data_IF_184760779886
#
_entry.id   IF_184760779886
#
_cell.length_a   1.000
_cell.length_b   1.000
_cell.length_c   1.000
_cell.angle_alpha   90.00
_cell.angle_beta   90.00
_cell.angle_gamma   90.00
#
_symmetry.space_group_name_H-M   'P 1'
#
loop_
_entity.id
_entity.type
_entity.pdbx_description
1 polymer ?
#
# COMPACT_ATOMS: atom_id res chain seq x y z
N UNK A 1 -12.35 -87.16 -50.64
CA UNK A 1 -11.36 -87.47 -51.29
C UNK A 1 -11.03 -86.05 -52.24
N UNK A 2 -10.51 -84.92 -51.92
CA UNK A 2 -10.44 -83.62 -52.94
C UNK A 2 -8.54 -83.92 -53.34
N UNK A 3 -8.05 -83.33 -54.34
CA UNK A 3 -8.78 -82.40 -55.59
C UNK A 3 -7.24 -81.52 -56.12
N UNK A 4 -7.22 -82.41 -57.65
CA UNK A 4 -5.54 -80.88 -58.03
C UNK A 4 -6.69 -80.00 -58.08
N UNK A 5 -6.10 -78.45 -58.01
CA UNK A 5 -5.51 -77.35 -58.86
C UNK A 5 -4.93 -76.30 -58.65
N UNK A 6 -4.10 -75.69 -59.63
CA UNK A 6 -3.40 -74.22 -59.79
C UNK A 6 -4.41 -73.21 -59.68
N UNK A 7 -4.39 -72.10 -59.24
CA UNK A 7 -4.32 -70.62 -60.38
C UNK A 7 -4.39 -69.92 -59.07
N UNK A 8 -3.14 -68.44 -59.67
CA UNK A 8 -2.74 -67.35 -59.36
C UNK A 8 -4.00 -66.13 -58.33
N UNK A 9 -3.34 -65.28 -58.10
CA UNK A 9 -3.84 -63.78 -58.01
C UNK A 9 -4.42 -63.22 -57.16
N UNK A 10 -3.37 -61.71 -56.69
CA UNK A 10 -4.13 -60.86 -55.62
C UNK A 10 -4.27 -60.49 -54.63
N UNK A 11 -3.86 -59.54 -53.67
CA UNK A 11 -3.84 -58.34 -53.87
C UNK A 11 -3.29 -58.05 -52.29
N UNK A 12 -1.95 -56.81 -51.95
CA UNK A 12 -1.19 -56.18 -51.13
C UNK A 12 -1.45 -56.04 -49.80
N UNK A 13 -0.42 -55.73 -48.79
CA UNK A 13 -0.70 -54.98 -48.22
C UNK A 13 1.02 -55.08 -47.02
N UNK A 14 1.90 -54.16 -47.29
CA UNK A 14 2.63 -53.40 -45.86
C UNK A 14 3.02 -54.04 -44.79
N UNK A 15 4.37 -54.44 -44.77
CA UNK A 15 5.11 -53.87 -43.26
C UNK A 15 6.46 -53.50 -43.56
N UNK A 16 7.34 -52.40 -42.90
CA UNK A 16 8.62 -51.92 -42.48
C UNK A 16 8.67 -50.31 -42.74
N UNK A 17 8.59 -49.82 -42.12
CA UNK A 17 9.15 -48.84 -41.59
C UNK A 17 9.23 -48.66 -39.83
N UNK A 18 10.02 -48.95 -39.41
CA UNK A 18 9.67 -48.84 -37.21
C UNK A 18 11.50 -48.91 -37.18
N UNK A 19 12.00 -47.46 -37.56
CA UNK A 19 13.53 -47.18 -37.20
C UNK A 19 13.54 -45.64 -37.12
N UNK A 20 12.51 -44.87 -36.96
CA UNK A 20 12.66 -43.31 -37.35
C UNK A 20 12.20 -42.67 -36.04
N UNK A 21 10.86 -43.12 -35.40
CA UNK A 21 10.45 -42.58 -34.66
C UNK A 21 11.40 -42.50 -32.65
N UNK A 22 11.98 -42.55 -32.94
CA UNK A 22 13.12 -42.35 -31.23
C UNK A 22 13.69 -41.23 -31.38
N UNK A 23 13.95 -40.53 -32.49
CA UNK A 23 14.78 -39.44 -32.23
C UNK A 23 14.21 -38.14 -32.45
N UNK A 24 13.00 -37.80 -32.68
CA UNK A 24 12.20 -36.68 -33.10
C UNK A 24 11.33 -36.17 -31.23
N UNK A 25 11.21 -37.17 -30.28
CA UNK A 25 10.43 -36.98 -29.05
C UNK A 25 11.62 -36.00 -27.78
N UNK A 26 12.49 -36.05 -28.40
CA UNK A 26 13.58 -35.54 -27.52
C UNK A 26 13.82 -34.14 -27.39
N UNK A 27 13.26 -33.02 -28.23
CA UNK A 27 13.39 -31.68 -28.57
C UNK A 27 12.59 -30.96 -28.44
N UNK A 28 11.32 -31.07 -27.21
CA UNK A 28 10.50 -30.35 -27.39
C UNK A 28 10.05 -30.08 -25.82
N UNK A 29 10.18 -31.36 -25.11
CA UNK A 29 9.71 -31.34 -23.43
C UNK A 29 10.45 -30.43 -22.63
N UNK A 30 11.28 -29.71 -23.09
CA UNK A 30 12.19 -28.48 -22.17
C UNK A 30 11.30 -27.40 -21.95
N UNK A 31 9.81 -26.76 -22.68
CA UNK A 31 9.05 -25.88 -22.45
C UNK A 31 8.01 -26.28 -21.77
N UNK A 32 7.58 -26.89 -21.49
CA UNK A 32 6.31 -27.58 -20.24
C UNK A 32 6.50 -27.64 -19.06
N UNK A 33 7.71 -27.59 -18.26
CA UNK A 33 7.90 -27.39 -17.18
C UNK A 33 7.74 -25.87 -16.59
N UNK A 34 6.43 -25.31 -16.86
CA UNK A 34 6.10 -24.20 -16.34
C UNK A 34 6.37 -23.90 -15.30
N UNK A 35 7.77 -23.22 -14.84
CA UNK A 35 8.85 -22.70 -13.84
C UNK A 35 8.15 -23.17 -12.16
N UNK A 36 8.03 -24.64 -12.45
CA UNK A 36 7.09 -25.26 -11.03
C UNK A 36 7.84 -25.14 -9.75
N UNK A 37 9.33 -24.88 -10.68
CA UNK A 37 10.16 -25.10 -9.29
C UNK A 37 10.58 -23.47 -8.56
N UNK A 38 9.63 -22.46 -8.83
CA UNK A 38 9.79 -20.88 -8.77
C UNK A 38 10.34 -20.14 -9.94
N UNK A 39 9.40 -18.84 -9.66
CA UNK A 39 9.75 -17.86 -11.21
C UNK A 39 11.73 -17.48 -10.80
N UNK A 40 11.90 -16.97 -12.12
CA UNK A 40 13.37 -15.90 -12.16
C UNK A 40 12.87 -14.95 -10.85
N UNK A 41 13.92 -14.21 -10.66
CA UNK A 41 13.55 -13.39 -9.95
C UNK A 41 13.59 -11.89 -10.32
N UNK A 42 12.35 -11.13 -9.76
CA UNK A 42 11.48 -9.97 -10.30
C UNK A 42 10.08 -10.09 -11.07
N UNK A 43 9.35 -11.44 -10.44
CA UNK A 43 7.97 -11.54 -10.88
C UNK A 43 7.04 -11.26 -9.59
N UNK A 44 7.74 -10.19 -8.80
CA UNK A 44 6.87 -10.47 -7.17
C UNK A 44 5.41 -9.43 -7.36
N UNK A 45 5.57 -8.24 -8.69
CA UNK A 45 4.53 -7.50 -8.62
C UNK A 45 4.97 -6.13 -8.25
N UNK A 46 6.25 -6.14 -7.65
CA UNK A 46 6.87 -4.55 -7.07
C UNK A 46 7.34 -3.88 -8.04
N UNK A 47 6.98 -2.77 -7.67
CA UNK A 47 7.23 -1.33 -8.08
C UNK A 47 9.05 -1.69 -8.96
N UNK A 48 9.41 -1.40 -10.23
CA UNK A 48 10.01 -1.56 -10.98
C UNK A 48 10.44 -2.62 -11.44
N UNK A 49 9.61 -4.23 -11.53
CA UNK A 49 9.49 -5.27 -11.60
C UNK A 49 8.29 -5.85 -13.02
N UNK A 50 8.52 -7.16 -13.16
CA UNK A 50 7.07 -7.75 -13.48
C UNK A 50 6.43 -8.17 -12.64
N UNK A 51 5.78 -9.14 -13.25
CA UNK A 51 4.73 -10.30 -12.53
C UNK A 51 4.63 -11.15 -13.77
N UNK A 52 3.35 -12.62 -12.84
CA UNK A 52 3.26 -13.89 -13.34
C UNK A 52 2.80 -13.70 -14.64
N UNK A 53 2.07 -12.69 -14.68
CA UNK A 53 0.99 -12.30 -16.51
C UNK A 53 2.19 -12.38 -17.80
N UNK A 54 3.33 -11.82 -17.07
CA UNK A 54 4.49 -11.75 -18.57
C UNK A 54 5.30 -13.27 -18.92
N UNK A 55 4.66 -14.04 -18.47
CA UNK A 55 4.44 -15.70 -19.20
C UNK A 55 2.90 -16.48 -18.78
N UNK A 56 2.30 -16.06 -18.00
CA UNK A 56 0.77 -16.39 -18.04
C UNK A 56 -0.46 -15.41 -18.73
N UNK A 57 0.02 -15.85 -19.97
CA UNK A 57 -1.24 -14.45 -20.64
C UNK A 57 -2.28 -14.79 -20.97
N UNK A 58 -2.86 -16.11 -20.47
CA UNK A 58 -4.57 -15.80 -20.61
C UNK A 58 -5.17 -15.42 -19.91
N UNK A 59 -5.63 -14.15 -18.46
CA UNK A 59 -6.15 -13.78 -18.12
C UNK A 59 -5.18 -12.32 -17.99
N UNK A 60 -5.58 -10.97 -17.53
CA UNK A 60 -5.86 -9.93 -16.95
C UNK A 60 -5.04 -10.29 -15.54
N UNK A 61 -4.16 -9.48 -15.00
CA UNK A 61 -4.20 -9.65 -13.19
C UNK A 61 -4.91 -9.21 -12.77
N UNK A 62 -5.24 -10.33 -11.39
CA UNK A 62 -6.55 -9.97 -10.38
C UNK A 62 -7.78 -10.19 -11.13
N UNK A 63 -7.79 -10.92 -11.98
CA UNK A 63 -9.05 -10.96 -12.87
C UNK A 63 -9.62 -12.48 -12.78
N UNK A 64 -11.20 -12.91 -13.06
CA UNK A 64 -11.52 -14.14 -12.15
C UNK A 64 -11.91 -13.86 -10.77
N UNK A 65 -12.08 -15.34 -10.44
CA UNK A 65 -12.81 -15.85 -9.21
C UNK A 65 -12.05 -15.65 -8.00
N UNK A 66 -10.60 -15.86 -8.00
CA UNK A 66 -9.70 -15.82 -7.11
C UNK A 66 -9.07 -14.94 -6.37
N UNK A 67 -8.41 -15.05 -5.59
CA UNK A 67 -7.80 -13.72 -4.54
C UNK A 67 -6.33 -14.23 -4.03
N UNK A 68 -5.42 -13.30 -3.96
CA UNK A 68 -4.17 -13.12 -3.05
C UNK A 68 -4.28 -12.29 -1.99
N UNK A 69 -3.17 -12.94 -0.56
CA UNK A 69 -3.56 -12.41 0.35
C UNK A 69 -1.46 -12.40 0.90
N UNK A 70 -1.33 -11.55 1.37
CA UNK A 70 -0.46 -12.02 2.26
C UNK A 70 -0.29 -11.16 4.31
N UNK A 71 0.07 -12.07 4.83
CA UNK A 71 -1.03 -12.84 6.55
C UNK A 71 0.04 -12.68 6.92
N UNK A 72 0.14 -12.14 8.29
CA UNK A 72 1.08 -11.95 9.58
C UNK A 72 2.16 -10.59 9.51
N UNK A 73 2.00 -9.76 8.47
CA UNK A 73 3.08 -8.88 8.20
C UNK A 73 2.54 -8.12 9.48
N UNK A 74 3.59 -7.67 10.10
CA UNK A 74 3.86 -7.25 11.55
C UNK A 74 3.27 -5.36 11.30
N UNK A 75 2.54 -5.17 12.62
CA UNK A 75 2.42 -3.55 12.43
C UNK A 75 3.49 -2.55 12.04
N UNK A 76 4.14 -2.95 12.82
CA UNK A 76 6.13 -2.75 12.83
C UNK A 76 7.32 -3.53 13.09
N UNK A 77 8.56 -2.95 12.94
CA UNK A 77 9.33 -3.95 13.09
C UNK A 77 10.72 -3.50 14.23
N UNK A 78 10.79 -3.97 15.12
CA UNK A 78 12.16 -3.87 15.72
C UNK A 78 13.63 -4.57 14.35
N UNK A 79 14.59 -3.53 14.35
CA UNK A 79 15.72 -4.27 13.70
C UNK A 79 16.22 -5.54 14.33
N UNK A 80 16.50 -6.42 13.02
CA UNK A 80 16.53 -8.08 13.25
C UNK A 80 15.60 -8.57 13.69
N UNK A 81 14.32 -8.48 13.59
CA UNK A 81 13.23 -8.90 13.97
C UNK A 81 12.70 -9.88 13.46
N UNK A 82 12.09 -11.28 13.84
CA UNK A 82 11.43 -12.57 12.94
C UNK A 82 10.16 -12.65 13.09
N UNK A 83 9.44 -12.38 11.81
CA UNK A 83 8.52 -12.12 11.97
C UNK A 83 7.65 -13.36 11.17
N UNK A 84 6.89 -14.34 11.40
CA UNK A 84 6.17 -15.83 10.45
C UNK A 84 5.47 -14.74 9.61
N UNK A 85 5.22 -14.68 8.21
CA UNK A 85 4.63 -14.24 6.89
C UNK A 85 4.09 -15.54 6.28
N UNK A 86 2.75 -15.15 6.03
CA UNK A 86 2.32 -16.15 5.01
C UNK A 86 1.60 -15.77 3.66
N UNK A 87 2.06 -16.19 3.09
CA UNK A 87 1.12 -15.99 1.52
C UNK A 87 -0.02 -17.11 0.98
N UNK A 88 -0.69 -16.63 0.92
CA UNK A 88 -2.55 -17.60 0.54
C UNK A 88 -2.82 -17.07 -1.00
N UNK A 89 -3.02 -17.85 -1.57
CA UNK A 89 -3.73 -17.79 -2.87
C UNK A 89 -4.90 -18.93 -3.45
N UNK A 90 -6.05 -18.13 -3.44
CA UNK A 90 -7.45 -18.55 -3.58
C UNK A 90 -7.51 -18.85 -4.97
N UNK A 91 -8.45 -20.16 -5.79
CA UNK A 91 -9.01 -20.18 -6.82
C UNK A 91 -9.96 -21.07 -6.71
N UNK A 92 -11.15 -21.21 -7.01
CA UNK A 92 -11.79 -22.16 -7.22
C UNK A 92 -11.39 -23.44 -8.25
N UNK A 93 -10.71 -24.84 -8.32
CA UNK A 93 -10.85 -25.30 -9.67
C UNK A 93 -9.27 -25.20 -10.30
N UNK A 94 -8.85 -24.64 -9.32
CA UNK A 94 -7.13 -24.23 -9.62
C UNK A 94 -6.57 -25.76 -9.52
N UNK A 95 -5.69 -26.52 -9.94
CA UNK A 95 -5.12 -27.89 -9.69
C UNK A 95 -3.68 -27.47 -8.99
N UNK A 96 -3.10 -26.16 -9.53
CA UNK A 96 -1.53 -25.91 -8.91
C UNK A 96 -1.59 -24.41 -8.64
N UNK A 97 -0.75 -24.51 -7.42
CA UNK A 97 -0.46 -23.14 -7.10
C UNK A 97 0.93 -22.54 -7.11
N UNK A 98 1.18 -21.20 -7.33
CA UNK A 98 2.56 -20.59 -6.74
C UNK A 98 2.68 -19.29 -6.25
N UNK A 99 3.66 -18.89 -5.92
CA UNK A 99 4.11 -17.51 -5.54
C UNK A 99 5.91 -17.01 -5.79
N UNK A 100 5.75 -15.91 -5.87
CA UNK A 100 6.83 -14.82 -5.45
C UNK A 100 6.78 -13.91 -4.71
N UNK A 101 7.16 -13.53 -3.52
CA UNK A 101 7.29 -12.34 -2.97
C UNK A 101 8.50 -11.77 -2.46
N UNK A 102 8.58 -10.60 -2.32
CA UNK A 102 9.72 -9.32 -2.04
C UNK A 102 9.53 -8.84 -0.81
N UNK A 103 10.62 -8.24 -0.16
CA UNK A 103 10.14 -6.85 1.05
C UNK A 103 10.84 -5.94 0.24
N UNK A 104 10.41 -4.98 -0.02
CA UNK A 104 11.61 -3.21 -0.23
C UNK A 104 10.88 -2.39 1.12
N UNK A 105 12.22 -1.18 1.07
CA UNK A 105 11.66 0.06 1.35
C UNK A 105 11.56 0.69 0.18
N UNK A 106 11.09 1.90 0.87
CA UNK A 106 10.63 3.08 -0.13
C UNK A 106 11.58 3.25 -0.94
N UNK A 107 12.60 3.58 -1.00
CA UNK A 107 13.69 3.33 -2.13
C UNK A 107 13.90 2.85 -3.09
N UNK A 108 12.89 1.18 -2.94
CA UNK A 108 13.35 -0.02 -3.85
C UNK A 108 14.13 -1.29 -3.55
N UNK A 109 14.99 -0.86 -2.26
CA UNK A 109 16.01 -1.34 -1.81
C UNK A 109 15.51 -2.57 -1.00
N UNK A 110 16.31 -3.70 -0.92
CA UNK A 110 15.90 -4.76 -0.08
C UNK A 110 15.94 -4.34 1.29
N UNK A 111 14.47 -4.76 1.67
CA UNK A 111 14.16 -4.40 3.44
C UNK A 111 13.94 -5.66 4.16
N UNK A 112 15.21 -6.06 4.44
CA UNK A 112 15.42 -7.40 5.20
C UNK A 112 15.64 -8.58 4.39
N UNK A 113 15.32 -9.58 4.89
CA UNK A 113 15.89 -10.95 4.25
C UNK A 113 14.69 -12.45 4.80
N UNK A 114 14.86 -13.33 3.74
CA UNK A 114 13.44 -14.41 4.22
C UNK A 114 14.52 -15.47 4.42
N UNK A 115 13.63 -16.17 5.54
CA UNK A 115 14.30 -17.72 5.79
C UNK A 115 13.34 -18.41 5.41
N UNK A 116 13.32 -19.35 4.59
CA UNK A 116 12.47 -20.53 4.39
C UNK A 116 12.15 -21.73 5.73
N UNK A 117 10.91 -22.16 6.62
CA UNK A 117 10.79 -22.50 7.60
C UNK A 117 10.41 -24.09 6.69
N UNK A 118 9.60 -24.07 6.00
CA UNK A 118 9.06 -24.67 5.06
C UNK A 118 10.30 -25.44 3.86
N UNK A 119 11.54 -25.91 3.88
CA UNK A 119 12.22 -25.87 3.44
C UNK A 119 12.20 -26.58 2.00
N UNK A 120 11.24 -26.82 2.02
CA UNK A 120 10.59 -28.73 1.21
C UNK A 120 9.67 -27.89 0.32
N UNK A 121 8.81 -27.41 0.46
CA UNK A 121 8.14 -26.51 -0.13
C UNK A 121 8.04 -24.86 -0.85
N UNK A 122 9.07 -24.54 0.27
CA UNK A 122 9.89 -23.03 0.09
C UNK A 122 11.07 -22.97 -0.41
N UNK A 123 12.02 -21.75 -1.12
CA UNK A 123 13.02 -21.53 -1.04
C UNK A 123 13.14 -19.95 -0.83
N UNK A 124 14.04 -19.64 -1.10
CA UNK A 124 14.43 -18.01 -1.07
C UNK A 124 15.77 -18.04 -2.19
N UNK A 125 15.64 -16.90 -3.13
CA UNK A 125 16.55 -16.87 -4.23
C UNK A 125 16.97 -14.98 -3.98
N UNK A 126 17.93 -15.13 -4.58
CA UNK A 126 18.44 -13.40 -4.69
C UNK A 126 19.08 -13.41 -5.85
N UNK A 127 18.42 -11.93 -6.03
CA UNK A 127 18.70 -10.97 -7.69
C UNK A 127 20.05 -11.24 -7.73
N UNK A 128 20.54 -11.42 -8.94
CA UNK A 128 22.05 -10.81 -9.02
C UNK A 128 22.28 -9.11 -9.82
N UNK A 129 21.02 -9.08 -10.00
CA UNK A 129 20.79 -7.71 -10.97
C UNK A 129 20.60 -6.20 -9.83
N UNK A 130 19.43 -6.59 -8.78
CA UNK A 130 19.63 -5.29 -7.73
C UNK A 130 20.06 -6.13 -6.64
N UNK A 131 19.83 -6.97 -6.19
CA UNK A 131 20.40 -7.43 -5.08
C UNK A 131 19.03 -7.86 -4.23
N UNK A 132 17.71 -7.92 -5.02
CA UNK A 132 16.52 -8.30 -4.24
C UNK A 132 15.86 -9.38 -3.83
N UNK A 133 15.69 -9.74 -2.50
CA UNK A 133 15.51 -11.01 -1.93
C UNK A 133 14.21 -11.40 -1.75
N UNK A 134 14.01 -12.44 -2.86
CA UNK A 134 12.73 -13.09 -2.63
C UNK A 134 12.09 -14.77 -2.07
N UNK A 135 10.67 -14.95 -1.90
CA UNK A 135 10.95 -15.72 -1.24
C UNK A 135 9.36 -16.65 -2.05
N UNK A 136 9.40 -18.14 -2.58
CA UNK A 136 8.95 -18.45 -3.50
C UNK A 136 8.40 -20.06 -3.33
N UNK A 137 8.03 -21.05 -3.75
CA UNK A 137 7.51 -22.05 -4.13
C UNK A 137 8.60 -22.54 -4.89
N UNK A 138 8.54 -24.07 -4.44
CA UNK A 138 9.22 -25.23 -4.98
C UNK A 138 8.34 -26.20 -5.49
N UNK A 139 8.83 -27.05 -6.73
CA UNK A 139 7.91 -28.23 -7.25
C UNK A 139 6.61 -28.97 -5.76
N UNK A 140 7.24 -28.97 -4.96
CA UNK A 140 6.31 -29.68 -3.86
C UNK A 140 5.29 -29.17 -3.31
N UNK A 141 5.37 -27.90 -3.16
CA UNK A 141 5.08 -26.61 -2.77
C UNK A 141 3.93 -26.11 -3.52
N UNK A 142 3.47 -26.39 -4.67
CA UNK A 142 2.80 -26.20 -5.61
C UNK A 142 1.07 -26.86 -5.63
N UNK A 143 0.99 -28.09 -4.80
CA UNK A 143 0.17 -29.01 -4.52
C UNK A 143 -0.98 -28.22 -3.52
N UNK A 144 -2.05 -27.98 -3.66
CA UNK A 144 -3.39 -27.46 -3.06
C UNK A 144 -3.15 -28.04 -1.57
N UNK A 145 -3.04 -26.97 -0.88
CA UNK A 145 -3.54 -27.35 0.60
C UNK A 145 -4.92 -28.13 0.95
N UNK A 146 -6.41 -27.83 0.33
CA UNK A 146 -7.60 -28.09 0.07
C UNK A 146 -8.25 -27.42 -1.24
N UNK A 147 -9.12 -28.14 -1.55
CA UNK A 147 -9.88 -27.79 -2.87
C UNK A 147 -10.14 -25.94 -2.76
N UNK A 148 -9.12 -25.50 -4.13
CA UNK A 148 -9.49 -23.61 -4.44
C UNK A 148 -8.11 -23.12 -3.79
N UNK A 149 -7.13 -23.79 -2.45
CA UNK A 149 -6.34 -22.85 -2.16
C UNK A 149 -5.29 -23.55 -1.69
N UNK A 150 -4.04 -22.67 -1.79
CA UNK A 150 -2.80 -22.41 -0.71
C UNK A 150 -1.97 -21.39 -0.45
N UNK A 151 -1.38 -22.19 0.78
CA UNK A 151 -0.67 -21.25 1.66
C UNK A 151 0.87 -21.62 2.21
N UNK A 152 1.87 -20.78 2.27
CA UNK A 152 2.84 -20.36 2.25
C UNK A 152 3.17 -19.85 3.07
N UNK A 153 4.18 -20.32 4.52
CA UNK A 153 4.52 -19.63 6.15
C UNK A 153 5.93 -19.77 5.64
N UNK A 154 6.92 -18.19 6.11
CA UNK A 154 7.85 -18.38 5.63
C UNK A 154 8.15 -17.55 7.16
N UNK A 155 9.78 -17.26 7.62
CA UNK A 155 10.05 -16.02 7.92
C UNK A 155 10.78 -14.63 7.53
N UNK A 156 10.28 -13.58 7.71
CA UNK A 156 10.71 -12.66 7.25
C UNK A 156 11.48 -11.90 8.47
N UNK A 157 13.16 -11.62 8.24
CA UNK A 157 13.46 -10.94 9.16
C UNK A 157 14.14 -9.42 9.06
N UNK A 158 13.84 -8.39 9.29
CA UNK A 158 13.76 -7.51 9.09
C UNK A 158 15.65 -6.79 9.37
N UNK A 159 15.34 -5.86 8.44
CA UNK A 159 16.79 -4.95 8.78
C UNK A 159 17.37 -4.38 9.91
N UNK A 160 18.71 -5.18 9.71
CA UNK A 160 19.33 -4.81 10.74
C UNK A 160 19.80 -3.53 11.32
N UNK A 161 19.05 -2.45 10.68
CA UNK A 161 19.23 -0.78 10.97
C UNK A 161 17.21 -0.79 10.64
N UNK A 162 16.88 0.13 11.13
CA UNK A 162 15.55 0.56 10.67
C UNK A 162 15.74 1.38 9.27
N UNK A 163 14.76 1.42 8.28
CA UNK A 163 14.92 1.65 7.06
C UNK A 163 13.67 2.19 6.47
N UNK A 164 12.63 2.64 7.30
CA UNK A 164 11.66 2.88 7.50
C UNK A 164 10.50 2.34 7.01
N UNK A 165 9.89 2.59 6.14
CA UNK A 165 8.44 1.55 5.58
C UNK A 165 8.70 0.44 5.19
N UNK A 166 8.55 -0.76 5.00
CA UNK A 166 8.41 -2.14 4.13
C UNK A 166 7.60 -2.68 3.35
N UNK A 167 7.42 -2.11 2.35
CA UNK A 167 6.38 -2.62 1.39
C UNK A 167 6.83 -4.15 0.92
N UNK A 168 5.82 -5.02 1.38
CA UNK A 168 5.90 -6.84 0.60
C UNK A 168 4.91 -6.72 -0.46
N UNK A 169 5.05 -6.70 -1.52
CA UNK A 169 4.68 -6.95 -2.92
C UNK A 169 4.94 -8.75 -3.29
N UNK A 170 3.76 -9.49 -3.78
CA UNK A 170 3.47 -10.73 -4.16
C UNK A 170 2.74 -10.92 -5.43
N UNK A 171 3.23 -11.96 -6.23
CA UNK A 171 1.94 -12.12 -7.46
C UNK A 171 2.38 -13.99 -6.98
N UNK A 172 1.13 -14.32 -7.66
CA UNK A 172 0.71 -15.59 -6.91
C UNK A 172 -0.33 -16.13 -8.50
N UNK A 173 0.04 -17.55 -8.82
CA UNK A 173 -0.58 -18.11 -9.70
C UNK A 173 -1.81 -19.09 -8.91
N UNK A 174 -2.73 -19.38 -9.90
CA UNK A 174 -4.25 -20.44 -9.45
C UNK A 174 -4.09 -21.36 -10.93
N UNK A 175 -3.28 -22.00 -11.25
CA UNK A 175 -3.31 -22.55 -12.65
C UNK A 175 -3.73 -24.22 -12.34
N UNK A 176 -4.51 -24.07 -14.05
CA UNK A 176 -4.87 -25.35 -14.26
C UNK A 176 -4.54 -27.08 -14.72
N UNK A 177 -3.56 -26.68 -14.04
CA UNK A 177 -2.64 -27.88 -14.18
C UNK A 177 -2.10 -28.92 -14.91
N UNK A 178 -2.35 -28.01 -16.54
CA UNK A 178 -2.22 -28.57 -17.86
C UNK A 178 -0.62 -28.66 -18.01
N UNK A 179 0.04 -27.93 -17.93
CA UNK A 179 1.43 -27.50 -18.25
C UNK A 179 1.79 -25.91 -18.78
N UNK A 180 0.44 -25.16 -19.56
CA UNK A 180 0.74 -24.96 -20.47
C UNK A 180 0.81 -23.34 -19.70
N UNK A 181 1.40 -22.55 -19.98
CA UNK A 181 0.84 -20.78 -19.28
C UNK A 181 -1.20 -20.39 -19.36
N UNK A 182 -1.64 -20.76 -20.58
CA UNK A 182 -2.42 -20.24 -20.87
C UNK A 182 -3.95 -21.13 -20.01
N UNK A 183 -5.04 -20.26 -19.84
CA UNK A 183 -5.96 -20.70 -18.68
C UNK A 183 -5.41 -20.72 -17.29
N UNK A 184 -4.18 -19.97 -16.77
CA UNK A 184 -3.88 -19.74 -14.64
C UNK A 184 -4.30 -18.67 -14.90
N UNK A 185 -4.52 -17.78 -14.00
CA UNK A 185 -4.89 -17.05 -13.24
C UNK A 185 -3.82 -16.42 -12.37
N UNK A 186 -3.59 -14.88 -12.74
CA UNK A 186 -2.29 -14.04 -11.68
C UNK A 186 -3.40 -13.23 -10.63
N UNK A 187 -2.55 -13.53 -9.71
CA UNK A 187 -3.15 -12.19 -8.67
C UNK A 187 -2.17 -11.62 -7.99
N UNK A 188 -2.25 -10.76 -7.76
CA UNK A 188 -1.00 -9.84 -6.53
C UNK A 188 -1.90 -9.40 -5.29
N UNK A 189 -0.97 -9.39 -3.95
CA UNK A 189 -1.07 -8.91 -3.39
C UNK A 189 -0.12 -8.14 -3.31
N UNK A 190 -0.79 -6.38 -1.65
CA UNK A 190 0.59 -5.83 -1.54
C UNK A 190 0.64 -5.81 -0.19
N UNK A 191 1.14 -5.47 0.80
CA UNK A 191 0.98 -5.31 2.61
C UNK A 191 2.33 -4.62 3.05
N UNK A 192 2.26 -3.59 3.75
CA UNK A 192 3.17 -2.42 4.60
C UNK A 192 3.15 -2.59 5.80
N UNK A 193 4.83 -2.58 6.37
CA UNK A 193 4.73 -2.06 7.57
C UNK A 193 5.38 -0.35 7.55
N UNK A 194 4.42 0.88 8.12
CA UNK A 194 4.80 1.68 8.41
C UNK A 194 3.61 2.97 8.78
N UNK A 195 3.58 3.71 9.05
CA UNK A 195 2.97 4.74 9.45
C UNK A 195 1.70 4.92 8.73
N UNK A 196 0.35 4.10 9.59
CA UNK A 196 -1.29 5.20 9.28
C UNK A 196 -1.32 6.13 9.59
N UNK A 197 -1.95 7.43 9.26
CA UNK A 197 -2.24 8.61 9.42
C UNK A 197 -2.24 8.19 11.00
N UNK A 198 -1.99 9.34 11.93
CA UNK A 198 -2.36 9.46 13.21
C UNK A 198 -2.32 8.12 14.02
N UNK A 199 -1.11 7.03 14.03
CA UNK A 199 -0.92 6.21 14.30
C UNK A 199 0.36 6.18 16.06
N UNK A 200 -0.16 5.97 16.65
CA UNK A 200 0.52 6.95 17.79
C UNK A 200 1.17 5.59 18.98
N UNK A 201 0.73 4.55 18.35
CA UNK A 201 1.27 3.47 19.51
C UNK A 201 2.14 2.17 18.52
N UNK A 202 2.41 2.53 17.38
CA UNK A 202 2.64 1.82 16.25
C UNK A 202 2.39 0.50 16.16
N UNK A 203 1.28 0.49 16.02
CA UNK A 203 0.47 -0.99 15.51
C UNK A 203 -0.02 -1.03 14.16
N UNK A 204 0.75 -0.05 12.99
CA UNK A 204 -0.05 0.21 11.97
C UNK A 204 -1.28 0.91 11.85
N UNK A 205 -2.48 1.27 13.13
CA UNK A 205 -3.65 1.21 12.45
C UNK A 205 -3.51 2.93 12.98
N UNK A 206 -4.51 3.78 12.35
CA UNK A 206 -4.95 4.69 12.34
C UNK A 206 -5.74 4.87 14.12
N UNK A 207 -4.98 5.68 15.42
CA UNK A 207 -5.49 5.51 16.47
C UNK A 207 -6.89 6.86 16.54
N UNK A 208 -7.77 6.25 17.09
CA UNK A 208 -8.97 7.84 16.90
C UNK A 208 -8.07 8.71 18.00
N UNK A 209 -8.69 9.98 17.51
CA UNK A 209 -7.44 11.06 18.12
C UNK A 209 -8.27 12.45 17.85
N UNK A 210 -7.95 13.13 18.75
CA UNK A 210 -9.08 14.34 18.40
C UNK A 210 -7.86 15.71 19.04
N UNK A 211 -7.98 16.83 18.62
CA UNK A 211 -7.45 17.76 19.19
C UNK A 211 -8.40 18.68 19.73
N UNK A 212 -8.75 19.27 20.41
CA UNK A 212 -9.22 20.07 21.29
C UNK A 212 -8.78 21.93 21.14
N UNK A 213 -9.51 22.67 20.33
CA UNK A 213 -9.09 23.56 19.97
C UNK A 213 -8.89 25.14 20.95
N UNK A 214 -10.17 24.51 22.38
CA UNK A 214 -10.59 25.51 23.32
C UNK A 214 -9.62 25.84 24.69
N UNK A 215 -8.72 24.49 24.11
CA UNK A 215 -7.95 24.25 25.47
C UNK A 215 -6.47 23.85 25.46
N UNK A 216 -6.20 23.41 23.65
CA UNK A 216 -4.94 23.12 23.56
C UNK A 216 -4.61 21.77 24.03
N UNK A 217 -5.58 20.94 24.34
CA UNK A 217 -5.61 19.09 24.10
C UNK A 217 -5.74 18.05 23.38
N UNK A 218 -5.02 17.35 23.39
CA UNK A 218 -4.83 16.08 22.35
C UNK A 218 -5.65 14.96 23.45
N UNK A 219 -6.52 13.79 22.54
CA UNK A 219 -7.16 13.04 23.26
C UNK A 219 -6.74 12.12 22.50
N UNK A 220 -6.04 11.04 22.71
CA UNK A 220 -5.73 9.71 21.79
C UNK A 220 -6.57 8.37 22.27
N UNK A 221 -6.64 7.67 21.68
CA UNK A 221 -7.65 6.39 21.70
C UNK A 221 -6.58 5.92 20.93
N UNK A 222 -5.81 4.69 22.01
CA UNK A 222 -4.40 4.20 21.09
C UNK A 222 -4.77 2.77 20.45
N UNK A 223 -5.25 2.03 19.81
CA UNK A 223 -5.87 0.48 19.27
C UNK A 223 -5.12 -0.13 20.21
N UNK A 224 -3.65 -0.56 20.32
CA UNK A 224 -3.22 -1.53 21.45
C UNK A 224 -3.33 -0.66 22.41
N UNK A 225 -2.33 0.40 22.92
CA UNK A 225 -2.16 1.00 24.12
C UNK A 225 -3.17 1.74 24.66
N UNK A 226 -4.57 1.75 24.44
CA UNK A 226 -5.68 2.43 24.62
C UNK A 226 -5.39 4.15 24.94
N UNK A 227 -6.32 4.95 26.28
CA UNK A 227 -6.44 6.18 26.30
C UNK A 227 -5.26 6.72 26.61
N UNK A 228 -5.05 8.03 26.27
CA UNK A 228 -3.72 9.27 26.77
C UNK A 228 -4.59 10.58 26.49
N UNK A 229 -3.66 11.46 26.55
CA UNK A 229 -4.07 13.08 26.70
C UNK A 229 -2.76 13.53 26.62
N UNK A 230 -2.49 14.61 25.71
CA UNK A 230 -1.45 15.48 25.55
C UNK A 230 -2.01 16.62 26.01
N UNK A 231 -1.87 17.48 26.94
CA UNK A 231 -2.38 19.37 26.99
C UNK A 231 -1.12 19.72 26.54
N UNK A 232 -1.00 20.10 25.50
CA UNK A 232 0.02 20.38 24.14
C UNK A 232 -0.34 21.07 23.18
N UNK A 233 -0.51 21.91 23.06
CA UNK A 233 -1.07 23.39 22.57
C UNK A 233 -1.43 24.82 22.97
N UNK A 234 -2.37 25.46 22.51
CA UNK A 234 -2.78 26.84 22.95
C UNK A 234 -3.96 26.99 21.96
N UNK A 235 -4.67 27.78 22.64
CA UNK A 235 -5.79 28.61 21.38
C UNK A 235 -5.30 29.84 20.32
N UNK A 236 -5.93 28.84 19.26
CA UNK A 236 -5.13 29.33 17.68
C UNK A 236 -3.97 28.99 17.17
N UNK A 237 -3.58 27.90 17.87
CA UNK A 237 -2.66 26.66 17.33
C UNK A 237 -3.28 25.70 16.52
N UNK A 238 -2.59 25.42 15.32
CA UNK A 238 -3.15 24.31 14.17
C UNK A 238 -2.31 23.07 14.55
N UNK A 239 -3.26 21.86 15.01
CA UNK A 239 -2.81 20.86 14.83
C UNK A 239 -1.99 20.19 13.68
N UNK A 240 -0.86 19.61 13.69
CA UNK A 240 0.49 19.53 12.43
C UNK A 240 0.97 18.26 13.28
N UNK A 241 0.63 17.20 13.37
CA UNK A 241 0.78 15.90 13.63
C UNK A 241 1.84 15.24 12.62
N UNK A 242 2.86 14.31 12.91
CA UNK A 242 3.92 13.71 12.05
C UNK A 242 5.06 13.25 12.81
N UNK A 243 5.68 11.79 12.53
CA UNK A 243 7.03 11.63 12.55
C UNK A 243 8.06 12.19 12.75
N UNK A 244 8.10 12.48 13.82
CA UNK A 244 9.48 13.87 13.67
C UNK A 244 10.45 13.47 13.94
N UNK A 245 10.55 12.09 14.89
CA UNK A 245 12.26 11.53 14.93
C UNK A 245 12.54 10.38 14.82
N UNK A 246 11.12 9.67 14.02
CA UNK A 246 11.63 8.53 12.99
C UNK A 246 11.89 7.72 13.85
N UNK A 247 10.52 7.55 14.40
CA UNK A 247 10.13 6.30 15.32
C UNK A 247 9.32 5.49 15.10
N UNK A 248 8.78 5.66 13.93
CA UNK A 248 7.61 5.48 13.59
C UNK A 248 6.12 5.76 14.04
N UNK A 249 6.22 6.34 15.35
CA UNK A 249 5.23 6.70 15.56
C UNK A 249 4.51 7.89 15.83
N UNK A 250 3.32 8.73 15.28
CA UNK A 250 3.20 10.08 15.16
C UNK A 250 3.47 10.63 16.22
N UNK A 251 4.08 11.79 16.21
CA UNK A 251 4.43 12.84 17.28
C UNK A 251 3.38 13.13 17.50
N UNK A 252 2.97 14.19 18.90
CA UNK A 252 2.11 14.90 19.23
C UNK A 252 2.60 16.51 19.08
N UNK A 253 2.09 17.30 17.68
CA UNK A 253 3.00 18.67 17.10
C UNK A 253 1.29 19.47 17.26
N UNK A 254 1.81 21.27 16.98
CA UNK A 254 1.22 22.30 16.52
C UNK A 254 2.44 22.88 15.87
N UNK A 255 1.46 23.20 14.77
CA UNK A 255 1.99 25.03 14.60
C UNK A 255 1.17 26.27 15.12
N UNK A 256 2.05 27.15 15.57
CA UNK A 256 1.91 28.64 15.61
C UNK A 256 1.28 29.24 14.93
N UNK A 257 0.15 29.63 13.84
CA UNK A 257 0.25 30.38 12.72
C UNK A 257 0.85 32.24 13.07
N UNK A 258 0.54 32.53 14.46
CA UNK A 258 0.63 34.05 14.83
C UNK A 258 2.61 34.12 15.41
N UNK A 259 3.09 33.22 15.04
CA UNK A 259 4.50 32.85 15.39
C UNK A 259 5.82 32.35 14.44
N UNK A 260 4.71 31.44 14.00
CA UNK A 260 5.46 30.82 12.82
C UNK A 260 6.44 29.28 13.17
N UNK A 261 6.01 29.02 14.90
CA UNK A 261 6.48 28.09 15.30
C UNK A 261 6.00 27.17 15.49
N UNK A 262 7.14 25.55 14.98
CA UNK A 262 6.34 24.34 15.30
C UNK A 262 6.87 24.02 16.79
N UNK A 263 6.15 23.28 17.34
CA UNK A 263 6.19 22.49 18.92
C UNK A 263 5.79 21.29 18.61
N UNK A 264 6.45 20.30 18.87
CA UNK A 264 6.41 18.98 18.88
C UNK A 264 7.27 18.08 20.52
N UNK A 265 6.42 17.46 20.50
CA UNK A 265 6.42 15.91 21.65
C UNK A 265 7.30 15.15 20.90
N UNK A 266 8.53 14.15 20.78
CA UNK A 266 8.99 13.36 20.33
C UNK A 266 8.49 11.74 20.86
N UNK A 267 8.27 11.18 20.19
CA UNK A 267 7.33 9.99 21.08
C UNK A 267 8.53 8.99 21.30
N UNK A 268 9.42 8.80 20.94
CA UNK A 268 10.51 8.15 21.27
C UNK A 268 10.98 8.68 22.72
N UNK A 269 11.40 10.04 23.01
CA UNK A 269 11.57 9.75 24.30
C UNK A 269 11.01 10.90 24.97
N UNK A 270 9.72 11.89 24.48
CA UNK A 270 9.09 12.29 25.68
C UNK A 270 9.83 14.20 25.49
N UNK A 271 10.68 14.03 24.67
CA UNK A 271 11.54 15.26 24.36
C UNK A 271 10.91 16.32 23.77
N UNK A 272 10.37 17.65 24.13
CA UNK A 272 10.24 18.99 23.67
C UNK A 272 11.05 19.33 23.27
N UNK A 273 10.26 19.60 21.58
CA UNK A 273 11.00 20.63 20.79
C UNK A 273 10.11 22.07 20.00
N UNK A 274 11.24 22.67 19.57
CA UNK A 274 10.75 24.36 19.07
C UNK A 274 11.54 24.29 17.70
N UNK A 275 10.87 24.25 16.89
CA UNK A 275 11.07 24.94 15.39
C UNK A 275 10.73 26.08 14.27
N UNK A 276 11.19 27.39 14.73
CA UNK A 276 10.87 28.43 14.32
C UNK A 276 10.78 28.47 12.33
N UNK A 277 9.59 27.99 11.88
CA UNK A 277 9.61 28.04 10.47
C UNK A 277 8.26 27.65 9.94
N UNK A 278 8.35 29.29 9.36
CA UNK A 278 6.72 29.63 8.72
C UNK A 278 6.72 31.06 8.94
N UNK A 279 5.65 32.22 8.57
CA UNK A 279 5.13 32.73 8.39
C UNK A 279 3.60 33.00 8.84
N UNK A 280 2.88 33.93 9.40
CA UNK A 280 1.17 34.28 9.15
C UNK A 280 0.54 33.95 8.24
N UNK A 281 0.05 32.90 8.39
CA UNK A 281 -1.13 33.36 6.60
C UNK A 281 -0.69 31.59 6.24
N UNK A 282 1.03 30.88 6.31
CA UNK A 282 1.54 30.05 6.12
C UNK A 282 0.53 28.52 6.50
N UNK A 283 -0.01 27.82 5.70
CA UNK A 283 -0.44 26.64 5.96
C UNK A 283 0.71 25.36 6.25
N UNK A 284 0.49 24.69 7.78
CA UNK A 284 1.49 23.18 8.11
C UNK A 284 0.97 22.28 7.39
N UNK A 285 2.13 21.80 6.77
CA UNK A 285 1.99 20.23 5.32
C UNK A 285 3.21 19.40 5.86
N UNK A 286 3.43 19.13 7.08
CA UNK A 286 4.28 18.57 7.50
C UNK A 286 4.43 16.95 6.77
N UNK A 287 5.28 16.51 5.77
CA UNK A 287 5.38 14.74 5.42
C UNK A 287 6.98 14.63 5.03
N UNK A 288 7.03 13.54 4.54
CA UNK A 288 8.24 12.97 4.29
C UNK A 288 8.57 13.40 2.56
N UNK A 289 9.12 14.64 2.51
CA UNK A 289 9.23 15.27 1.06
C UNK A 289 10.94 14.92 0.59
N UNK A 290 11.54 14.39 1.68
CA UNK A 290 12.71 13.76 1.12
C UNK A 290 13.45 12.59 1.04
N UNK A 291 12.60 11.52 1.69
CA UNK A 291 12.61 9.85 1.60
C UNK A 291 12.71 9.35 2.90
N UNK A 292 13.59 10.08 3.96
CA UNK A 292 14.13 9.46 5.01
C UNK A 292 13.67 8.74 6.03
N UNK A 293 12.01 8.95 5.61
CA UNK A 293 11.54 8.18 6.35
C UNK A 293 10.48 8.97 7.93
N UNK A 294 10.94 10.25 7.58
CA UNK A 294 10.46 11.05 8.48
C UNK A 294 9.63 12.23 8.36
N UNK A 295 8.99 13.06 9.00
CA UNK A 295 8.05 13.99 7.95
C UNK A 295 8.78 15.15 8.81
N UNK A 296 9.06 15.93 7.08
CA UNK A 296 9.75 17.16 7.34
C UNK A 296 8.82 18.40 7.48
N UNK A 297 9.58 19.43 8.70
CA UNK A 297 8.99 20.35 8.92
C UNK A 297 8.45 21.33 8.04
N UNK A 298 7.14 21.49 7.18
CA UNK A 298 7.16 21.80 6.01
C UNK A 298 5.79 22.55 5.97
N UNK A 299 5.61 24.08 5.34
CA UNK A 299 4.86 24.81 5.16
C UNK A 299 4.87 25.19 3.44
N UNK A 300 2.83 25.53 3.36
CA UNK A 300 2.46 26.20 2.24
C UNK A 300 2.26 27.04 2.28
N UNK A 301 2.28 28.48 1.15
CA UNK A 301 2.01 30.03 1.97
C UNK A 301 1.38 30.30 0.66
N UNK A 302 0.23 30.15 0.55
CA UNK A 302 -1.04 30.44 -0.55
C UNK A 302 -1.10 31.42 -1.17
N UNK A 303 -0.29 32.90 -0.75
CA UNK A 303 -0.06 34.45 -0.71
C UNK A 303 0.88 34.37 -2.22
N UNK A 304 1.80 33.08 -2.52
CA UNK A 304 2.62 33.28 -3.88
C UNK A 304 2.51 31.96 -4.44
N UNK A 305 1.80 30.63 -3.56
CA UNK A 305 1.88 29.49 -3.87
C UNK A 305 3.35 28.67 -3.70
N UNK A 306 3.84 28.83 -2.60
CA UNK A 306 4.96 28.36 -2.55
C UNK A 306 5.35 27.51 -1.05
N UNK A 307 5.89 26.11 -1.17
CA UNK A 307 5.57 24.82 -0.46
C UNK A 307 7.38 25.22 0.45
N UNK A 308 7.60 25.49 1.44
CA UNK A 308 8.80 25.51 1.86
C UNK A 308 8.73 24.59 3.21
N UNK A 309 10.19 23.94 3.61
CA UNK A 309 10.43 22.50 3.66
C UNK A 309 11.98 22.76 4.91
N UNK A 310 11.81 22.15 5.82
CA UNK A 310 13.29 21.79 6.23
C UNK A 310 13.82 20.03 6.47
N UNK A 311 14.39 19.71 5.26
CA UNK A 311 15.10 18.38 5.47
C UNK A 311 14.72 17.94 6.57
N UNK A 312 14.39 16.52 7.01
CA UNK A 312 14.94 15.69 8.23
C UNK A 312 16.37 14.98 7.93
N UNK A 313 16.22 14.58 6.93
CA UNK A 313 17.48 14.21 6.60
C UNK A 313 19.20 14.63 6.89
N UNK A 314 19.12 15.96 6.92
CA UNK A 314 20.16 17.00 6.95
C UNK A 314 19.76 18.53 7.68
N UNK A 315 18.87 18.70 7.71
CA UNK A 315 18.35 19.85 8.44
C UNK A 315 18.25 21.20 7.14
N UNK A 316 18.40 20.65 5.91
CA UNK A 316 18.38 21.80 4.64
C UNK A 316 17.47 22.76 4.27
N UNK A 317 17.22 23.82 4.35
CA UNK A 317 16.33 24.46 3.60
C UNK A 317 15.93 24.27 1.69
N UNK A 318 14.61 24.08 1.70
CA UNK A 318 14.16 23.68 0.55
C UNK A 318 12.93 24.55 0.10
N UNK A 319 12.33 24.93 -0.97
CA UNK A 319 11.54 25.70 -1.71
C UNK A 319 10.87 24.98 -2.74
N UNK A 320 9.75 24.54 -3.10
CA UNK A 320 9.29 24.75 -4.22
C UNK A 320 7.59 25.42 -4.89
N UNK A 321 7.93 26.31 -5.67
CA UNK A 321 7.55 27.04 -6.21
C UNK A 321 6.10 26.20 -6.90
N UNK A 322 4.94 26.15 -6.43
CA UNK A 322 4.23 25.53 -6.90
C UNK A 322 2.30 25.58 -6.30
N UNK A 323 0.86 25.96 -6.90
CA UNK A 323 -0.07 26.28 -6.26
C UNK A 323 -0.59 27.98 -6.27
N UNK A 324 -1.72 27.70 -5.69
CA UNK A 324 -2.01 29.33 -5.76
C UNK A 324 -2.75 29.60 -5.01
N UNK A 325 -3.18 30.89 -4.91
CA UNK A 325 -4.45 31.05 -3.13
C UNK A 325 -5.34 30.32 -3.26
N UNK A 326 -5.76 29.75 -4.00
CA UNK A 326 -7.20 28.76 -3.94
C UNK A 326 -7.37 27.34 -4.14
N UNK A 327 -5.48 27.43 -3.52
CA UNK A 327 -5.72 25.49 -3.99
C UNK A 327 -6.11 25.73 -2.06
N UNK A 328 -6.31 23.93 -2.77
CA UNK A 328 -6.42 23.52 -1.01
C UNK A 328 -5.34 22.02 -1.53
N UNK A 329 -3.96 22.40 -0.18
CA UNK A 329 -2.81 21.52 -0.57
C UNK A 329 -3.28 20.49 0.20
N UNK A 330 -2.54 19.09 -0.94
CA UNK A 330 -3.56 17.36 -0.74
C UNK A 330 -1.79 16.67 -0.28
N UNK A 331 -0.76 16.78 -0.12
CA UNK A 331 0.74 16.26 -0.30
C UNK A 331 0.17 14.90 -0.11
N UNK A 332 0.71 13.86 -0.72
CA UNK A 332 1.05 12.20 -0.62
C UNK A 332 1.66 12.07 -1.46
N UNK A 333 2.17 10.41 -1.34
CA UNK A 333 2.67 10.01 -2.36
C UNK A 333 2.00 9.40 -3.37
N UNK A 334 1.76 9.93 -4.77
CA UNK A 334 0.80 9.98 -5.97
C UNK A 334 1.87 8.87 -7.09
N UNK A 335 2.97 8.61 -6.86
CA UNK A 335 3.81 8.33 -7.70
C UNK A 335 4.42 6.65 -7.16
N UNK A 336 4.28 6.63 -5.53
CA UNK A 336 4.45 4.94 -5.55
C UNK A 336 6.29 5.27 -5.17
N UNK A 337 6.98 6.03 -4.94
CA UNK A 337 8.43 6.13 -4.83
C UNK A 337 8.65 6.43 -3.30
N UNK A 338 7.14 6.25 -2.41
CA UNK A 338 7.45 6.76 -0.62
C UNK A 338 8.31 8.06 -0.62
N UNK A 339 8.03 8.94 -1.59
CA UNK A 339 8.26 10.35 -0.81
C UNK A 339 6.60 11.35 -1.25
N UNK A 340 7.06 11.95 -0.62
CA UNK A 340 5.84 12.69 -0.28
C UNK A 340 5.62 13.78 -1.87
N UNK A 341 4.85 13.44 -2.73
CA UNK A 341 4.54 15.06 -3.82
C UNK A 341 4.03 15.93 -3.03
N UNK A 342 4.34 17.47 -4.41
CA UNK A 342 3.65 18.62 -4.14
C UNK A 342 2.32 18.32 -4.51
N UNK A 343 1.36 18.48 -4.06
CA UNK A 343 0.12 18.28 -4.84
C UNK A 343 -0.71 19.14 -4.17
N UNK A 344 -1.72 19.90 -5.19
CA UNK A 344 -3.14 20.54 -4.96
C UNK A 344 -4.25 20.04 -5.69
N UNK A 345 -5.19 20.46 -4.80
CA UNK A 345 -6.66 20.68 -5.33
C UNK A 345 -7.07 22.04 -5.50
N UNK A 346 -7.61 22.27 -7.19
CA UNK A 346 -8.17 23.40 -7.36
C UNK A 346 -9.56 23.13 -7.46
N UNK A 347 -9.89 24.27 -6.55
CA UNK A 347 -11.64 24.13 -6.58
C UNK A 347 -12.62 24.25 -7.75
N UNK A 348 -11.68 25.57 -8.46
CA UNK A 348 -12.16 26.47 -9.52
C UNK A 348 -12.36 25.71 -10.56
N UNK A 349 -11.83 24.43 -11.04
CA UNK A 349 -11.89 24.09 -11.65
C UNK A 349 -12.13 22.62 -11.30
N UNK A 350 -12.05 22.23 -10.07
CA UNK A 350 -12.06 20.72 -10.09
C UNK A 350 -11.17 19.77 -10.47
N UNK A 351 -9.52 20.14 -10.53
CA UNK A 351 -8.27 19.64 -10.83
C UNK A 351 -7.50 19.52 -9.76
N UNK A 352 -7.04 18.68 -9.73
CA UNK A 352 -5.67 18.13 -8.75
C UNK A 352 -4.68 17.93 -9.49
N UNK A 353 -3.57 18.50 -8.77
CA UNK A 353 -2.59 19.17 -9.69
C UNK A 353 -1.26 18.54 -9.09
N UNK A 354 -0.14 17.68 -9.56
CA UNK A 354 0.72 17.28 -8.47
C UNK A 354 2.13 17.31 -9.57
N UNK A 355 3.62 17.58 -8.70
CA UNK A 355 4.50 17.51 -8.76
C UNK A 355 4.94 16.08 -8.57
N UNK A 356 5.76 15.22 -9.06
CA UNK A 356 5.86 13.41 -8.68
C UNK A 356 7.36 13.73 -8.34
N UNK A 357 7.83 13.30 -7.20
CA UNK A 357 8.78 13.32 -6.65
C UNK A 357 10.08 12.76 -7.28
N UNK A 358 9.10 11.63 -8.19
CA UNK A 358 10.74 10.68 -8.87
C UNK A 358 11.49 11.67 -9.78
N UNK A 359 10.79 12.73 -10.84
CA UNK A 359 11.50 12.72 -11.84
C UNK A 359 10.74 14.26 -11.97
N UNK A 360 10.35 15.20 -10.86
CA UNK A 360 9.52 16.21 -10.52
C UNK A 360 8.67 17.02 -12.07
N UNK A 361 7.90 15.75 -12.49
CA UNK A 361 7.18 15.53 -13.86
C UNK A 361 5.82 16.83 -13.08
N UNK A 362 4.92 17.51 -13.92
CA UNK A 362 3.89 18.22 -13.74
C UNK A 362 2.80 17.03 -14.47
N UNK A 363 1.66 16.80 -13.29
CA UNK A 363 0.77 15.88 -13.74
C UNK A 363 -0.68 16.62 -13.29
N UNK A 364 -1.79 16.07 -13.94
CA UNK A 364 -2.90 16.81 -13.36
C UNK A 364 -4.18 15.39 -13.42
N UNK A 365 -5.12 15.57 -12.77
CA UNK A 365 -6.49 14.62 -13.01
C UNK A 365 -6.96 15.34 -12.55
N UNK A 366 -8.65 15.60 -13.67
CA UNK A 366 -9.46 16.16 -13.11
C UNK A 366 -10.47 15.25 -12.32
N UNK A 367 -11.01 15.37 -11.14
CA UNK A 367 -12.20 14.51 -10.50
C UNK A 367 -12.41 15.57 -9.12
N UNK A 368 -14.15 15.03 -8.89
CA UNK A 368 -14.96 16.00 -8.35
C UNK A 368 -15.54 16.99 -8.64
N UNK A 369 -16.04 17.87 -7.21
CA UNK A 369 -16.54 19.20 -7.71
C UNK A 369 -15.63 20.76 -6.71
N UNK A 370 -15.97 21.62 -7.05
CA UNK A 370 -15.04 22.99 -6.39
C UNK A 370 -15.42 22.66 -5.37
N UNK A 371 -16.55 22.35 -4.64
CA UNK A 371 -17.11 22.07 -3.44
C UNK A 371 -17.03 21.34 -2.63
N UNK A 372 -16.24 19.98 -3.25
CA UNK A 372 -16.25 19.12 -2.16
C UNK A 372 -14.62 19.24 -1.61
N UNK A 373 -14.84 18.71 -0.04
CA UNK A 373 -13.42 18.25 0.59
C UNK A 373 -12.29 17.26 -0.29
N UNK A 374 -11.17 17.06 -0.02
CA UNK A 374 -10.61 16.42 -1.01
C UNK A 374 -9.74 15.37 0.38
N UNK A 375 -10.10 14.49 0.21
CA UNK A 375 -9.90 13.17 0.99
C UNK A 375 -8.57 12.31 0.54
N UNK A 376 -7.99 12.99 0.27
CA UNK A 376 -6.77 11.66 -0.54
C UNK A 376 -5.92 10.65 0.68
N UNK A 377 -5.90 9.44 0.01
CA UNK A 377 -4.87 8.43 0.72
C UNK A 377 -5.58 7.04 0.11
N UNK A 378 -4.70 6.13 0.39
CA UNK A 378 -4.11 5.00 -0.32
C UNK A 378 -5.69 4.00 -0.08
N UNK A 379 -6.85 4.22 -0.88
CA UNK A 379 -7.68 3.37 -0.48
C UNK A 379 -8.06 2.03 -1.10
N UNK A 380 -7.36 1.57 -2.38
CA UNK A 380 -7.13 0.50 -3.04
C UNK A 380 -5.76 -0.71 -2.41
N UNK A 381 -5.25 -0.19 -1.61
CA UNK A 381 -3.47 -0.75 -1.02
C UNK A 381 -2.62 -0.58 -1.66
N UNK A 382 -2.32 -0.21 -3.00
CA UNK A 382 -1.49 -0.27 -3.68
C UNK A 382 0.21 0.52 -3.76
N UNK A 383 -0.41 0.83 -2.66
CA UNK A 383 1.08 2.09 -1.98
C UNK A 383 1.07 3.35 -2.96
N UNK A 384 -0.14 3.79 -3.56
CA UNK A 384 -0.24 5.50 -4.11
C UNK A 384 -1.31 6.24 -3.64
N UNK A 385 -1.33 7.63 -3.38
CA UNK A 385 -2.57 8.11 -3.22
C UNK A 385 -3.47 7.98 -4.48
N UNK A 386 -4.68 7.70 -4.20
CA UNK A 386 -5.86 7.93 -4.56
C UNK A 386 -6.63 9.41 -4.70
N UNK A 387 -6.97 9.40 -5.79
CA UNK A 387 -8.17 11.06 -6.09
C UNK A 387 -9.63 10.50 -5.49
N UNK A 388 -9.70 11.38 -4.53
CA UNK A 388 -10.88 10.87 -3.33
C UNK A 388 -10.96 12.42 -2.96
N UNK A 389 -12.57 12.04 -2.90
CA UNK A 389 -13.18 13.51 -2.32
C UNK A 389 -14.66 13.34 -1.18
N UNK A 390 -15.17 14.42 -0.36
CA UNK A 390 -16.19 13.98 0.44
C UNK A 390 -17.01 14.80 -0.18
N UNK A 391 -18.25 14.96 -0.61
CA UNK A 391 -19.15 15.63 -0.86
C UNK A 391 -20.29 15.75 0.51
N UNK A 392 -19.98 16.98 1.24
CA UNK A 392 -20.81 17.46 2.52
C UNK A 392 -22.24 17.65 2.24
N UNK A 393 -22.51 17.99 1.25
CA UNK A 393 -23.72 18.17 0.88
C UNK A 393 -25.10 17.02 0.83
N UNK A 394 -24.28 15.87 0.34
CA UNK A 394 -24.57 14.36 0.16
C UNK A 394 -24.38 13.48 1.48
N UNK A 395 -23.36 13.85 2.06
CA UNK A 395 -22.49 12.98 2.74
C UNK A 395 -22.05 11.54 2.08
N UNK A 396 -21.86 11.65 0.59
CA UNK A 396 -21.09 10.78 -0.32
C UNK A 396 -19.31 11.24 -0.53
N UNK A 397 -18.76 9.76 -0.31
CA UNK A 397 -17.13 9.69 -1.05
C UNK A 397 -17.63 9.29 -2.18
N UNK A 398 -16.71 10.12 -2.70
CA UNK A 398 -16.19 9.63 -4.39
C UNK A 398 -14.65 9.61 -4.37
N UNK A 399 -14.40 8.44 -4.88
CA UNK A 399 -13.02 7.76 -5.17
C UNK A 399 -12.44 7.24 -6.22
N UNK A 400 -10.83 7.38 -6.91
CA UNK A 400 -11.03 7.29 -7.89
C UNK A 400 -9.29 6.59 -7.94
N UNK A 401 -9.60 5.12 -8.06
CA UNK A 401 -8.17 3.98 -7.69
C UNK A 401 -7.06 4.94 -8.53
N UNK A 402 -5.84 5.07 -8.23
CA UNK A 402 -4.99 5.00 -8.70
C UNK A 402 -3.94 4.07 -9.70
N UNK A 403 -4.44 2.61 -9.01
CA UNK A 403 -3.82 1.77 -9.90
C UNK A 403 -4.71 1.31 -10.86
N UNK A 404 -5.84 1.54 -11.27
CA UNK A 404 -6.71 1.11 -12.13
C UNK A 404 -7.81 2.11 -12.67
N UNK A 405 -7.80 2.93 -12.17
CA UNK A 405 -8.93 4.39 -12.60
C UNK A 405 -10.33 3.41 -12.08
N UNK A 406 -10.39 2.58 -11.39
CA UNK A 406 -11.73 2.18 -10.63
C UNK A 406 -12.38 3.10 -9.81
N UNK A 407 -13.88 3.56 -10.09
CA UNK A 407 -14.63 4.71 -9.42
C UNK A 407 -15.61 4.02 -8.88
N UNK A 408 -15.33 4.36 -7.72
CA UNK A 408 -16.37 4.04 -6.07
C UNK A 408 -17.32 5.35 -5.84
N UNK A 409 -17.79 5.35 -5.59
CA UNK A 409 -19.43 6.32 -4.76
C UNK A 409 -19.74 5.55 -3.89
N UNK A 410 -19.75 5.99 -2.41
CA UNK A 410 -20.19 5.45 -0.96
C UNK A 410 -20.43 6.87 -0.42
N UNK A 411 -21.99 6.64 -0.19
CA UNK A 411 -22.88 7.44 0.58
C UNK A 411 -22.36 6.80 2.21
N UNK A 412 -21.96 7.93 2.43
CA UNK A 412 -21.55 7.65 4.43
C UNK A 412 -21.05 8.96 4.47
N UNK A 413 -22.11 9.34 5.56
CA UNK A 413 -21.71 10.30 6.19
C UNK A 413 -23.45 11.07 6.22
N UNK A 414 -23.39 12.44 7.09
CA UNK A 414 -24.90 13.51 7.08
C UNK A 414 -24.29 14.92 7.05
N UNK A 415 -24.90 15.54 7.16
CA UNK A 415 -24.54 17.40 7.00
C UNK A 415 -23.81 17.40 8.48
N UNK A 416 -22.86 17.72 8.53
CA UNK A 416 -21.88 18.75 10.05
C UNK A 416 -20.80 17.69 10.05
N UNK A 417 -20.48 16.33 9.23
CA UNK A 417 -19.92 15.68 9.24
C UNK A 417 -18.66 15.99 8.93
N UNK A 418 -17.40 15.32 9.39
CA UNK A 418 -16.02 15.59 9.33
C UNK A 418 -15.61 14.20 8.57
N UNK A 419 -14.84 14.38 7.44
CA UNK A 419 -14.29 13.06 7.45
C UNK A 419 -12.81 12.79 7.79
N UNK A 420 -12.61 11.33 7.82
CA UNK A 420 -11.86 11.26 8.67
C UNK A 420 -10.88 9.96 8.08
N UNK A 421 -10.75 9.98 7.00
CA UNK A 421 -10.15 8.59 5.97
C UNK A 421 -9.01 7.91 7.15
N UNK A 422 -8.43 6.83 7.56
CA UNK A 422 -7.48 6.03 8.03
C UNK A 422 -7.40 4.61 7.68
N UNK A 423 -6.29 3.90 8.63
CA UNK A 423 -6.29 2.63 7.97
C UNK A 423 -6.80 1.94 9.82
N UNK A 424 -8.24 2.23 10.04
CA UNK A 424 -8.17 1.69 11.26
C UNK A 424 -8.56 0.17 11.63
N UNK A 425 -8.67 -0.87 10.59
CA UNK A 425 -8.72 -2.27 10.82
C UNK A 425 -7.51 -2.85 10.68
N UNK A 426 -6.49 -2.25 9.86
CA UNK A 426 -4.86 -2.33 10.18
C UNK A 426 -4.78 -3.26 8.63
N UNK A 427 -5.45 -3.25 7.61
CA UNK A 427 -5.74 -4.25 6.51
C UNK A 427 -4.43 -3.65 5.25
N UNK A 428 -3.75 -2.44 5.82
CA UNK A 428 -2.94 -1.18 4.63
C UNK A 428 -3.30 -0.88 4.20
N UNK A 429 -4.82 -0.73 4.03
CA UNK A 429 -5.84 0.25 3.31
C UNK A 429 -6.52 1.02 3.91
N UNK A 430 -7.08 1.90 2.91
CA UNK A 430 -7.81 3.20 3.75
C UNK A 430 -9.13 2.89 3.84
N UNK A 431 -9.60 2.86 5.47
CA UNK A 431 -10.99 2.72 5.40
C UNK A 431 -11.99 4.16 5.44
N UNK A 432 -13.39 3.91 4.80
CA UNK A 432 -14.11 5.26 4.91
C UNK A 432 -14.26 5.35 6.69
N UNK A 433 -13.90 6.71 7.45
CA UNK A 433 -13.88 7.10 8.72
C UNK A 433 -14.66 8.68 8.52
N UNK A 434 -15.61 8.77 9.58
CA UNK A 434 -16.19 10.54 9.72
C UNK A 434 -15.92 10.29 11.23
N UNK A 435 -16.06 11.89 11.58
CA UNK A 435 -15.93 12.17 12.99
C UNK A 435 -17.23 13.17 12.96
N UNK A 436 -18.35 13.05 13.98
CA UNK A 436 -19.43 13.68 14.39
C UNK A 436 -19.28 14.76 15.18
N UNK A 437 -19.03 16.09 14.95
CA UNK A 437 -18.39 16.82 16.47
C UNK A 437 -20.25 17.43 17.01
N UNK A 438 -20.99 17.14 16.43
CA UNK A 438 -22.29 17.16 16.94
C UNK A 438 -22.34 16.65 18.46
N UNK A 439 -22.12 15.07 18.66
CA UNK A 439 -22.05 14.52 19.72
C UNK A 439 -20.75 13.32 19.71
N UNK A 440 -19.87 14.13 19.40
CA UNK A 440 -18.16 13.12 19.58
C UNK A 440 -18.11 11.90 19.09
N UNK A 441 -18.70 11.70 18.37
CA UNK A 441 -19.07 9.39 17.76
C UNK A 441 -17.98 9.85 16.29
N UNK A 442 -17.46 8.88 16.47
CA UNK A 442 -16.60 8.13 14.90
C UNK A 442 -17.45 7.08 14.40
N UNK A 443 -17.81 7.12 13.23
CA UNK A 443 -18.26 6.06 12.30
C UNK A 443 -16.81 5.59 11.07
N UNK A 444 -16.63 4.41 11.21
CA UNK A 444 -16.14 3.98 10.37
C UNK A 444 -16.67 2.18 9.22
N UNK A 445 -16.46 2.65 8.46
CA UNK A 445 -16.27 1.61 7.50
C UNK A 445 -15.21 0.62 6.80
N UNK A 446 -14.50 -0.26 7.37
CA UNK A 446 -13.48 -1.34 6.98
C UNK A 446 -13.53 -1.42 5.65
N UNK A 447 -12.32 -1.22 5.18
CA UNK A 447 -11.84 -1.57 3.98
C UNK A 447 -11.72 -3.09 3.37
N UNK A 448 -11.36 -3.94 4.82
CA UNK A 448 -11.18 -5.65 4.45
C UNK A 448 -12.23 -6.06 4.41
N UNK A 449 -13.88 -5.40 5.11
CA UNK A 449 -14.80 -6.61 4.93
C UNK A 449 -16.08 -5.92 5.09
N UNK A 450 -15.90 -4.59 4.92
CA UNK A 450 -17.28 -3.83 4.79
C UNK A 450 -18.10 -3.53 6.22
N UNK A 451 -17.65 -3.80 7.15
CA UNK A 451 -17.78 -3.94 8.90
C UNK A 451 -18.19 -2.80 9.32
N UNK A 452 -19.12 -2.24 9.63
CA UNK A 452 -18.97 -0.92 10.71
C UNK A 452 -18.88 -0.80 11.95
N UNK A 453 -18.11 -0.01 12.06
CA UNK A 453 -17.96 0.60 13.84
C UNK A 453 -18.26 1.48 14.01
N UNK A 454 -19.00 1.83 15.29
CA UNK A 454 -19.13 3.15 15.98
C UNK A 454 -18.23 3.27 17.09
N UNK A 455 -17.89 4.78 17.45
CA UNK A 455 -17.09 4.59 19.14
C UNK A 455 -17.49 5.73 19.19
N UNK A 456 -17.83 6.37 20.35
CA UNK A 456 -18.20 7.76 21.24
C UNK A 456 -16.68 7.71 21.91
N UNK A 457 -15.85 8.93 20.95
CA UNK A 457 -14.58 9.51 21.14
C UNK A 457 -14.30 10.86 21.13
N UNK A 458 -14.46 11.93 21.71
CA UNK A 458 -14.72 13.48 21.47
C UNK A 458 -15.72 14.06 21.97
N UNK A 459 -15.81 15.63 21.62
CA UNK A 459 -16.59 16.24 22.46
C UNK A 459 -16.93 17.16 21.18
N UNK A 460 -18.08 17.99 21.70
CA UNK A 460 -18.19 19.62 20.46
C UNK A 460 -16.95 20.26 20.60
N UNK A 461 -16.60 20.60 19.05
CA UNK A 461 -16.12 21.56 18.74
C UNK A 461 -14.14 20.81 19.11
N UNK A 462 -14.45 19.56 18.70
CA UNK A 462 -13.00 19.26 18.75
C UNK A 462 -12.83 18.70 17.37
N UNK A 463 -11.18 18.58 16.98
CA UNK A 463 -11.04 18.46 15.41
C UNK A 463 -10.38 16.93 15.44
N UNK A 464 -10.69 15.98 14.61
CA UNK A 464 -10.26 14.93 14.26
C UNK A 464 -8.97 15.11 14.19
N UNK A 465 -8.12 14.38 14.50
CA UNK A 465 -6.60 14.58 13.91
C UNK A 465 -6.15 13.83 12.90
N UNK A 466 -6.71 12.61 12.27
CA UNK A 466 -6.44 11.90 10.86
C UNK A 466 -6.78 12.59 10.09
N UNK A 467 -7.92 13.86 9.90
CA UNK A 467 -8.27 15.12 8.95
C UNK A 467 -6.75 16.05 9.31
N UNK A 468 -6.10 15.89 10.02
CA UNK A 468 -5.00 16.87 10.06
C UNK A 468 -3.86 16.79 8.45
N UNK A 469 -3.77 15.07 8.38
CA UNK A 469 -3.03 14.37 7.30
C UNK A 469 -3.65 15.22 6.09
N UNK A 470 -5.38 15.60 5.78
CA UNK A 470 -5.80 15.60 4.61
C UNK A 470 -6.12 17.06 4.27
N UNK A 471 -5.69 17.98 4.04
CA UNK A 471 -5.35 19.33 4.46
C UNK A 471 -6.86 20.12 3.70
#
# INVERSE_FOLDING_TARGET
MPRNFRLLHYVKLSIIVLASIFAVYAFSYEKTKARSIGPDPGFANAPGEGNCTACHTGFPLDSGPGSMSILGVPDNYSPNQAVPITVKVKHNGALNFGFQLTALDDMGNPAGTFIATDTVQTQVIISQLDGRHYVEQKFEGITPDSPGQKQWTFTWQAPATRVGRVSFYAAGNGGDGNGNPSGDYIYSASARIGSAPADFDNDGRTDLSVFRPSNGTWYILRSMLGFTAYNFGSSGDTPAPGDFDGDNKTDVAVFRPSSGYWYYLQSSDGAFRAVQFGASGDQPVAADYDGDGKSDIAVFRPSNGTWYYLRSLDGAFRFTQFGSSEDKVVPQDYDGDGKTDFAVFRPSNSTWYYLQSTDNAFRFTQFGLGTDTPVVSDYDGDGKADFAVFRASTGTWYILHSSNNNFVAQQFGAAGDRPAPGNYDGDGKTDIGIFRPTDGNWYIINSSNGAFQGQQFGANGDAAIPAAYVP
#
